data_IF_219766940169
#
_entry.id   IF_219766940169
#
_cell.length_a   1.000
_cell.length_b   1.000
_cell.length_c   1.000
_cell.angle_alpha   90.00
_cell.angle_beta   90.00
_cell.angle_gamma   90.00
#
_symmetry.space_group_name_H-M   'P 1'
#
loop_
_entity.id
_entity.type
_entity.pdbx_description
1 polymer ?
#
# COMPACT_ATOMS: atom_id res chain seq x y z
N UNK A 1 -0.29 -11.28 8.05
CA UNK A 1 -1.03 -10.18 7.67
C UNK A 1 -2.56 -10.58 6.99
N UNK A 2 -3.34 -10.34 7.45
CA UNK A 2 -4.55 -10.96 6.55
C UNK A 2 -5.05 -10.25 5.32
N UNK A 3 -4.90 -8.80 5.19
CA UNK A 3 -5.11 -8.46 4.26
C UNK A 3 -3.81 -8.25 3.24
N UNK A 4 -2.52 -8.11 3.54
CA UNK A 4 -1.32 -8.20 3.13
C UNK A 4 -1.16 -6.68 2.35
N UNK A 5 -1.50 -5.82 3.05
CA UNK A 5 -1.55 -4.00 3.02
C UNK A 5 -0.67 -3.65 4.23
N UNK A 6 0.19 -2.71 4.02
CA UNK A 6 0.65 -2.05 5.40
C UNK A 6 -0.36 -1.27 5.83
N UNK A 7 -0.84 -0.72 7.33
CA UNK A 7 -1.69 0.44 7.64
C UNK A 7 -1.58 1.39 6.89
N UNK A 8 -0.10 2.14 6.40
CA UNK A 8 -0.13 3.46 5.55
C UNK A 8 -0.89 3.35 4.56
N UNK A 9 -1.18 2.30 3.98
CA UNK A 9 -1.26 1.85 2.38
C UNK A 9 -2.93 1.45 2.33
N UNK A 10 -3.51 1.50 3.30
CA UNK A 10 -4.65 1.17 3.76
C UNK A 10 -5.75 2.24 3.98
N UNK A 11 -6.83 2.60 3.06
CA UNK A 11 -8.17 3.11 3.24
C UNK A 11 -9.06 2.02 3.42
N UNK A 12 -9.72 2.80 4.80
CA UNK A 12 -10.70 2.84 5.57
C UNK A 12 -11.77 3.19 4.76
N UNK A 13 -13.15 2.74 4.57
CA UNK A 13 -14.58 3.32 4.14
C UNK A 13 -15.46 2.49 4.40
N UNK A 14 -16.53 3.31 5.15
CA UNK A 14 -17.75 3.32 5.94
C UNK A 14 -19.00 4.07 5.47
N UNK A 15 -20.01 3.38 5.09
CA UNK A 15 -21.02 4.20 4.34
C UNK A 15 -20.65 5.15 3.36
N UNK A 16 -19.46 4.86 2.62
CA UNK A 16 -18.83 6.10 1.48
C UNK A 16 -18.18 6.73 2.16
N UNK A 17 -17.50 6.89 2.82
CA UNK A 17 -16.59 7.95 4.03
C UNK A 17 -15.33 7.02 4.18
N UNK A 18 -14.30 7.82 3.99
CA UNK A 18 -13.24 7.12 4.38
C UNK A 18 -12.96 7.83 6.01
N UNK A 19 -12.07 6.75 6.74
CA UNK A 19 -11.83 6.89 7.72
C UNK A 19 -10.64 7.13 7.86
N UNK A 20 -10.28 7.54 9.62
CA UNK A 20 -8.79 7.88 9.69
C UNK A 20 -8.34 7.12 11.11
N UNK A 21 -7.44 6.55 11.22
CA UNK A 21 -6.94 5.43 12.42
C UNK A 21 -7.75 6.16 13.96
N UNK A 22 -7.92 7.57 14.05
CA UNK A 22 -8.57 7.71 15.24
C UNK A 22 -9.65 7.94 15.43
N UNK A 23 -10.66 7.19 13.90
CA UNK A 23 -11.92 6.85 14.44
C UNK A 23 -12.69 5.80 15.17
N UNK A 24 -13.12 5.78 15.79
CA UNK A 24 -13.77 4.38 16.40
C UNK A 24 -14.80 4.04 16.22
N UNK A 25 -14.44 2.99 15.66
CA UNK A 25 -15.91 2.34 14.90
C UNK A 25 -17.26 2.73 15.21
N UNK A 26 -17.44 2.72 17.00
CA UNK A 26 -18.63 2.61 17.99
C UNK A 26 -18.84 4.13 17.66
N UNK A 27 -18.05 5.24 17.15
CA UNK A 27 -18.22 6.25 17.63
C UNK A 27 -19.02 6.82 15.75
N UNK A 28 -18.59 5.98 15.22
CA UNK A 28 -18.96 6.76 13.35
C UNK A 28 -19.98 5.65 13.45
N UNK A 29 -20.80 4.68 14.40
CA UNK A 29 -21.57 3.80 13.85
C UNK A 29 -21.61 2.77 13.89
N UNK A 30 -20.33 1.98 13.31
CA UNK A 30 -20.40 0.60 12.96
C UNK A 30 -21.15 -0.46 14.32
N UNK A 31 -21.53 -0.86 13.76
CA UNK A 31 -22.36 -2.14 14.27
C UNK A 31 -21.97 -3.86 14.21
N UNK A 32 -22.45 -4.29 14.67
CA UNK A 32 -22.45 -6.12 14.66
C UNK A 32 -22.72 -6.40 13.07
N UNK A 33 -21.82 -6.90 12.32
CA UNK A 33 -22.16 -7.71 10.81
C UNK A 33 -22.23 -6.25 9.97
N UNK A 34 -21.72 -4.90 10.49
CA UNK A 34 -21.66 -4.14 9.37
C UNK A 34 -20.59 -4.42 8.69
N UNK A 35 -21.03 -3.97 7.39
CA UNK A 35 -19.44 -4.12 6.13
C UNK A 35 -19.28 -2.41 6.41
N UNK A 36 -17.65 -3.00 6.06
CA UNK A 36 -16.10 -1.84 6.01
C UNK A 36 -15.62 -2.84 4.48
N UNK A 37 -15.48 -1.28 4.13
CA UNK A 37 -14.01 -1.94 2.93
C UNK A 37 -12.88 -1.39 3.01
N UNK A 38 -11.95 -2.56 2.91
CA UNK A 38 -10.67 -1.75 3.18
C UNK A 38 -10.11 -1.80 1.74
N UNK A 39 -9.84 -0.59 1.13
CA UNK A 39 -9.19 -0.36 -0.23
C UNK A 39 -7.24 0.07 -0.04
N UNK A 40 -6.55 -0.40 -1.16
CA UNK A 40 -4.94 -0.10 -1.39
C UNK A 40 -4.79 1.73 -1.72
N UNK A 41 -3.99 2.22 -0.82
CA UNK A 41 -3.91 3.43 -0.91
C UNK A 41 -3.11 3.61 -2.85
N UNK A 42 -3.93 4.04 -3.80
CA UNK A 42 -3.21 4.46 -4.80
C UNK A 42 -2.13 5.32 -5.48
N UNK A 43 -1.60 6.07 -4.47
CA UNK A 43 -0.67 6.86 -4.18
C UNK A 43 0.22 6.32 -3.86
N UNK A 44 0.82 5.19 -2.53
CA UNK A 44 1.56 4.80 -2.34
C UNK A 44 1.81 3.20 -3.29
N UNK A 45 1.05 2.81 -3.78
CA UNK A 45 0.96 1.77 -5.05
C UNK A 45 2.23 2.37 -5.93
N UNK A 46 1.43 3.82 -6.33
CA UNK A 46 2.81 4.44 -7.27
C UNK A 46 4.14 4.51 -6.84
N UNK A 47 3.82 4.67 -5.99
CA UNK A 47 5.63 5.12 -4.95
C UNK A 47 5.97 3.81 -4.92
N UNK A 48 6.09 2.79 -4.41
CA UNK A 48 6.45 1.32 -4.75
C UNK A 48 6.47 0.77 -5.55
N UNK A 49 5.86 1.18 -6.40
CA UNK A 49 6.19 0.51 -8.18
C UNK A 49 7.36 1.44 -8.80
N UNK A 50 7.57 2.78 -8.62
CA UNK A 50 8.45 3.91 -8.84
C UNK A 50 9.75 3.11 -8.36
N UNK A 51 10.08 3.14 -6.84
CA UNK A 51 10.89 2.37 -6.34
C UNK A 51 11.27 1.21 -6.65
N UNK A 52 10.79 0.18 -6.78
CA UNK A 52 10.83 -1.22 -7.49
C UNK A 52 11.52 -1.19 -9.18
N UNK A 53 10.95 -0.19 -9.52
CA UNK A 53 11.66 -0.10 -11.47
C UNK A 53 13.02 0.88 -10.98
N UNK A 54 13.15 1.73 -9.97
CA UNK A 54 14.61 2.18 -9.55
C UNK A 54 15.60 1.17 -8.97
N UNK A 55 15.04 0.51 -8.27
CA UNK A 55 15.98 -0.53 -7.31
C UNK A 55 16.76 -1.76 -8.29
N UNK A 56 15.82 -1.68 -10.10
CA UNK A 56 16.21 -2.61 -11.07
C UNK A 56 17.99 -2.07 -10.96
N UNK A 57 19.08 -3.72 -11.19
CA UNK A 57 20.18 -3.59 -11.47
C UNK A 57 20.45 -2.64 -12.83
N UNK A 58 21.04 -1.38 -13.00
CA UNK A 58 20.94 -1.02 -14.68
C UNK A 58 22.14 -1.93 -15.02
N UNK A 59 21.92 -3.19 -15.61
CA UNK A 59 22.72 -3.48 -16.04
C UNK A 59 24.10 -2.69 -16.91
N UNK A 60 24.82 -2.47 -16.57
CA UNK A 60 26.23 -2.00 -16.96
C UNK A 60 26.32 -2.24 -18.46
N UNK A 61 26.29 -1.78 -19.39
CA UNK A 61 26.97 -2.68 -20.92
C UNK A 61 28.27 -2.77 -20.68
N UNK A 62 28.61 -2.44 -19.90
CA UNK A 62 30.58 -2.62 -19.96
C UNK A 62 30.41 -3.80 -19.13
N UNK A 63 30.67 -5.33 -19.59
CA UNK A 63 31.13 -6.52 -19.10
C UNK A 63 32.91 -6.66 -18.74
N UNK A 64 33.62 -6.27 -17.87
CA UNK A 64 35.05 -6.26 -18.10
C UNK A 64 35.38 -7.42 -18.24
N UNK A 65 35.89 -7.46 -19.73
CA UNK A 65 36.39 -8.57 -20.08
C UNK A 65 38.34 -8.51 -18.97
N UNK A 66 38.25 -9.34 -17.97
CA UNK A 66 39.26 -9.62 -17.05
C UNK A 66 40.34 -10.83 -18.41
N UNK A 67 41.42 -10.19 -18.68
CA UNK A 67 42.26 -10.88 -19.67
C UNK A 67 42.98 -11.62 -17.91
N UNK A 68 43.01 -12.92 -18.26
CA UNK A 68 44.24 -13.92 -16.94
C UNK A 68 45.62 -13.12 -17.50
#
# INVERSE_FOLDING_TARGET
MVAGLEPREQRLLFRGKEREDTDHLHMIGVRDRDKVLLLEDPALKDMKLRAALAAQPVQSPYRPFIKV
#
